data_IF_330327602277
#
_entry.id   IF_330327602277
#
_cell.length_a   1.000
_cell.length_b   1.000
_cell.length_c   1.000
_cell.angle_alpha   90.00
_cell.angle_beta   90.00
_cell.angle_gamma   90.00
#
_symmetry.space_group_name_H-M   'P 1'
#
loop_
_entity.id
_entity.type
_entity.pdbx_description
1 polymer ?
2 non-polymer ?
3 non-polymer ?
4 non-polymer ?
5 water ?
#
# COMPACT_ATOMS: atom_id res chain seq x y z
N UNK A 18 5.72 -23.37 4.56
CA UNK A 18 6.50 -22.21 4.07
C UNK A 18 5.98 -20.90 4.64
N UNK A 19 6.40 -19.76 4.08
CA UNK A 19 6.12 -18.41 4.59
C UNK A 19 4.58 -18.14 4.57
N UNK A 20 4.05 -17.57 5.67
CA UNK A 20 2.60 -17.36 5.93
C UNK A 20 2.16 -16.09 5.19
N UNK A 21 0.94 -16.14 4.70
CA UNK A 21 0.25 -15.00 4.06
C UNK A 21 -0.83 -14.54 5.02
N UNK A 22 -0.86 -13.26 5.43
CA UNK A 22 -1.99 -12.81 6.21
C UNK A 22 -3.29 -12.82 5.42
N UNK A 23 -4.40 -12.69 6.12
CA UNK A 23 -5.73 -12.67 5.51
C UNK A 23 -5.82 -11.44 4.62
N UNK A 24 -6.05 -11.69 3.33
CA UNK A 24 -6.24 -10.62 2.33
C UNK A 24 -7.67 -10.76 1.82
N UNK A 25 -8.46 -9.72 1.96
CA UNK A 25 -9.85 -9.69 1.46
C UNK A 25 -9.83 -9.36 -0.02
N UNK A 26 -10.37 -10.27 -0.81
CA UNK A 26 -10.46 -10.05 -2.27
C UNK A 26 -11.65 -9.11 -2.48
N UNK A 27 -11.50 -8.20 -3.38
CA UNK A 27 -12.54 -7.24 -3.73
C UNK A 27 -12.84 -7.37 -5.21
N UNK A 28 -14.11 -7.33 -5.56
CA UNK A 28 -14.60 -7.34 -6.96
C UNK A 28 -14.45 -5.94 -7.51
N UNK A 29 -13.55 -5.80 -8.47
CA UNK A 29 -13.36 -4.54 -9.22
C UNK A 29 -13.72 -4.75 -10.71
N UNK A 30 -14.12 -3.66 -11.35
CA UNK A 30 -14.23 -3.61 -12.81
C UNK A 30 -13.22 -2.60 -13.33
N UNK A 31 -12.13 -3.07 -13.89
CA UNK A 31 -10.97 -2.27 -14.30
C UNK A 31 -11.31 -1.54 -15.57
N UNK A 32 -11.12 -0.23 -15.56
CA UNK A 32 -11.56 0.61 -16.67
C UNK A 32 -10.68 0.44 -17.90
N UNK A 33 -9.37 0.41 -17.70
CA UNK A 33 -8.38 0.42 -18.78
C UNK A 33 -7.51 -0.81 -18.59
N UNK A 34 -6.77 -1.25 -19.64
CA UNK A 34 -6.02 -2.50 -19.55
C UNK A 34 -4.93 -2.41 -18.48
N UNK A 35 -4.89 -3.42 -17.63
CA UNK A 35 -3.78 -3.58 -16.69
C UNK A 35 -2.57 -4.11 -17.41
N UNK A 36 -1.42 -3.57 -17.04
CA UNK A 36 -0.14 -4.14 -17.46
C UNK A 36 0.35 -5.11 -16.37
N UNK A 37 0.90 -6.18 -16.86
CA UNK A 37 1.51 -7.24 -16.03
C UNK A 37 3.00 -7.24 -16.19
N UNK A 38 3.55 -6.20 -16.81
CA UNK A 38 5.00 -6.01 -16.91
C UNK A 38 5.47 -5.34 -15.62
N UNK A 39 5.33 -6.10 -14.53
CA UNK A 39 5.56 -5.63 -13.16
C UNK A 39 6.62 -6.53 -12.53
N UNK A 40 7.70 -5.90 -12.06
CA UNK A 40 8.84 -6.66 -11.54
C UNK A 40 9.23 -6.01 -10.22
N UNK A 41 8.50 -6.31 -9.13
CA UNK A 41 8.70 -5.54 -7.92
C UNK A 41 10.01 -5.81 -7.20
N UNK A 42 10.66 -4.74 -6.79
CA UNK A 42 11.86 -4.80 -5.95
C UNK A 42 11.80 -3.79 -4.82
N UNK A 43 10.62 -3.22 -4.55
CA UNK A 43 10.41 -2.09 -3.60
C UNK A 43 9.01 -2.26 -3.05
N UNK A 44 8.82 -1.82 -1.79
CA UNK A 44 7.51 -1.59 -1.20
C UNK A 44 7.45 -0.10 -0.82
N UNK A 45 6.37 0.54 -1.24
CA UNK A 45 6.13 1.98 -0.96
C UNK A 45 4.87 2.12 -0.10
N UNK A 46 5.02 2.83 1.04
CA UNK A 46 3.93 3.05 1.98
C UNK A 46 3.25 4.41 1.73
N UNK A 47 1.92 4.37 1.80
CA UNK A 47 1.01 5.50 1.57
C UNK A 47 0.02 5.67 2.71
N UNK A 48 -0.51 6.88 2.82
CA UNK A 48 -1.75 7.13 3.58
C UNK A 48 -2.79 7.63 2.61
N UNK A 49 -4.04 7.54 3.04
CA UNK A 49 -5.15 7.94 2.19
C UNK A 49 -5.58 9.38 2.37
N UNK A 50 -5.18 10.02 3.43
CA UNK A 50 -5.60 11.34 3.89
C UNK A 50 -7.05 11.30 4.39
N UNK A 51 -7.98 11.04 3.52
CA UNK A 51 -9.36 10.89 3.92
C UNK A 51 -9.58 9.56 4.64
N UNK A 52 -10.40 9.63 5.67
CA UNK A 52 -10.93 8.50 6.45
C UNK A 52 -12.29 8.03 5.94
N UNK A 53 -12.84 6.94 6.45
CA UNK A 53 -14.20 6.45 6.06
C UNK A 53 -14.18 5.78 4.71
N UNK A 54 -13.05 5.57 3.98
CA UNK A 54 -13.12 5.17 2.58
C UNK A 54 -13.06 3.67 2.48
N UNK A 55 -14.04 3.12 1.75
CA UNK A 55 -14.00 1.73 1.33
C UNK A 55 -12.98 1.59 0.21
N UNK A 56 -12.49 0.37 -0.11
CA UNK A 56 -11.69 0.16 -1.29
C UNK A 56 -12.42 0.55 -2.57
N UNK A 57 -13.75 0.33 -2.60
CA UNK A 57 -14.52 0.72 -3.79
C UNK A 57 -14.53 2.25 -3.97
N UNK A 58 -14.56 3.03 -2.89
CA UNK A 58 -14.50 4.49 -3.00
C UNK A 58 -13.14 4.91 -3.55
N UNK A 59 -12.07 4.31 -3.03
CA UNK A 59 -10.72 4.62 -3.57
C UNK A 59 -10.70 4.31 -5.08
N UNK A 60 -11.25 3.16 -5.44
CA UNK A 60 -11.27 2.77 -6.86
C UNK A 60 -12.01 3.81 -7.72
N UNK A 61 -13.11 4.34 -7.21
CA UNK A 61 -13.87 5.38 -7.92
C UNK A 61 -12.98 6.60 -8.13
N UNK A 62 -12.37 7.08 -7.06
CA UNK A 62 -11.48 8.28 -7.20
C UNK A 62 -10.35 8.05 -8.16
N UNK A 63 -9.67 6.89 -8.06
CA UNK A 63 -8.53 6.64 -8.95
C UNK A 63 -9.00 6.58 -10.40
N UNK A 64 -10.18 6.06 -10.63
CA UNK A 64 -10.73 6.07 -12.01
C UNK A 64 -10.98 7.50 -12.49
N UNK A 65 -11.44 8.40 -11.59
CA UNK A 65 -11.60 9.81 -12.01
C UNK A 65 -10.27 10.39 -12.48
N UNK A 66 -9.20 9.98 -11.78
CA UNK A 66 -7.86 10.48 -12.06
C UNK A 66 -7.25 9.82 -13.31
N UNK A 67 -7.97 8.99 -14.00
CA UNK A 67 -7.53 8.38 -15.26
C UNK A 67 -6.87 7.05 -15.13
N UNK A 68 -6.78 6.51 -13.91
CA UNK A 68 -6.20 5.18 -13.69
C UNK A 68 -7.23 4.12 -14.00
N UNK A 69 -6.75 2.88 -14.12
CA UNK A 69 -7.72 1.80 -14.39
C UNK A 69 -8.67 1.60 -13.22
N UNK A 70 -8.20 1.86 -11.97
CA UNK A 70 -8.92 1.62 -10.73
C UNK A 70 -7.92 1.81 -9.61
N UNK A 71 -8.30 1.36 -8.44
CA UNK A 71 -7.49 1.49 -7.22
C UNK A 71 -6.05 1.23 -7.58
N UNK A 72 -5.18 2.22 -7.24
CA UNK A 72 -3.79 2.17 -7.65
C UNK A 72 -2.87 1.44 -6.71
N UNK A 73 -3.32 1.21 -5.48
CA UNK A 73 -2.55 0.48 -4.46
C UNK A 73 -2.75 -1.03 -4.70
N UNK A 74 -1.73 -1.81 -4.36
CA UNK A 74 -1.87 -3.28 -4.34
C UNK A 74 -2.63 -3.75 -3.10
N UNK A 75 -2.55 -3.00 -2.00
CA UNK A 75 -3.22 -3.36 -0.74
C UNK A 75 -3.64 -2.06 -0.05
N UNK A 76 -4.75 -2.17 0.68
CA UNK A 76 -5.34 -1.07 1.49
C UNK A 76 -5.70 -1.63 2.87
N UNK A 77 -5.13 -1.04 3.88
CA UNK A 77 -5.27 -1.52 5.26
C UNK A 77 -6.16 -0.53 5.98
N UNK A 78 -7.35 -0.92 6.39
CA UNK A 78 -8.30 -0.06 7.13
C UNK A 78 -7.94 -0.03 8.60
N UNK A 79 -8.58 0.89 9.31
CA UNK A 79 -8.25 1.13 10.74
C UNK A 79 -8.40 -0.10 11.58
N UNK A 80 -9.32 -0.98 11.26
CA UNK A 80 -9.47 -2.22 12.05
C UNK A 80 -8.44 -3.29 11.70
N UNK A 81 -7.51 -3.01 10.80
CA UNK A 81 -6.46 -3.95 10.39
C UNK A 81 -6.85 -4.77 9.17
N UNK A 82 -8.07 -4.65 8.66
CA UNK A 82 -8.46 -5.46 7.50
C UNK A 82 -7.60 -5.07 6.31
N UNK A 83 -7.06 -6.08 5.66
CA UNK A 83 -6.22 -5.89 4.45
C UNK A 83 -7.11 -6.20 3.26
N UNK A 84 -7.36 -5.21 2.43
CA UNK A 84 -8.07 -5.40 1.18
C UNK A 84 -7.10 -5.41 0.02
N UNK A 85 -7.30 -6.35 -0.89
CA UNK A 85 -6.61 -6.36 -2.17
C UNK A 85 -7.09 -5.15 -3.00
N UNK A 86 -6.13 -4.55 -3.69
CA UNK A 86 -6.42 -3.54 -4.72
C UNK A 86 -6.06 -4.08 -6.09
N UNK A 87 -5.03 -3.48 -6.67
CA UNK A 87 -4.47 -4.06 -7.94
C UNK A 87 -4.06 -5.48 -7.73
N UNK A 88 -4.22 -6.31 -8.76
CA UNK A 88 -3.69 -7.66 -8.70
C UNK A 88 -2.19 -7.60 -8.33
N UNK A 89 -1.77 -8.64 -7.61
CA UNK A 89 -0.42 -8.73 -7.02
C UNK A 89 0.64 -8.75 -8.10
N UNK A 90 0.29 -9.16 -9.31
CA UNK A 90 1.21 -9.25 -10.46
C UNK A 90 1.02 -8.14 -11.49
N UNK A 91 0.20 -7.14 -11.17
CA UNK A 91 -0.05 -6.03 -12.09
C UNK A 91 0.65 -4.77 -11.63
N UNK A 92 1.04 -3.94 -12.62
CA UNK A 92 1.54 -2.60 -12.34
C UNK A 92 0.39 -1.78 -11.69
N UNK A 93 0.69 -1.05 -10.61
CA UNK A 93 -0.26 -0.17 -9.91
C UNK A 93 -0.17 1.25 -10.40
N UNK A 94 -0.86 2.12 -9.69
CA UNK A 94 -0.90 3.55 -9.95
C UNK A 94 -0.81 4.28 -8.62
N UNK A 95 0.34 4.23 -8.02
CA UNK A 95 0.54 4.82 -6.68
C UNK A 95 1.78 5.68 -6.58
N UNK A 96 2.82 5.50 -7.41
CA UNK A 96 4.08 6.29 -7.28
C UNK A 96 4.68 6.39 -8.69
N UNK A 97 4.19 7.35 -9.52
CA UNK A 97 4.71 7.47 -10.87
C UNK A 97 6.25 7.56 -10.85
N UNK A 98 6.85 6.76 -11.71
CA UNK A 98 8.29 6.62 -11.82
C UNK A 98 8.82 5.35 -11.23
N UNK A 99 8.09 4.75 -10.25
CA UNK A 99 8.53 3.43 -9.73
C UNK A 99 7.36 2.43 -9.75
N UNK A 100 6.29 2.72 -10.48
CA UNK A 100 5.14 1.82 -10.44
C UNK A 100 5.47 0.45 -10.97
N UNK A 101 6.34 0.32 -11.96
CA UNK A 101 6.66 -1.00 -12.52
C UNK A 101 7.51 -1.83 -11.59
N UNK A 102 8.06 -1.24 -10.54
CA UNK A 102 8.98 -1.93 -9.61
C UNK A 102 8.51 -1.89 -8.14
N UNK A 103 7.36 -1.33 -7.84
CA UNK A 103 6.97 -1.11 -6.43
C UNK A 103 5.58 -1.60 -6.13
N UNK A 104 5.47 -2.40 -5.08
CA UNK A 104 4.17 -2.55 -4.40
C UNK A 104 3.78 -1.29 -3.68
N UNK A 105 2.51 -0.99 -3.76
CA UNK A 105 1.96 0.16 -3.02
C UNK A 105 1.00 -0.31 -1.95
N UNK A 106 1.28 0.04 -0.68
CA UNK A 106 0.45 -0.33 0.49
C UNK A 106 -0.06 0.94 1.11
N UNK A 107 -1.36 1.14 1.07
CA UNK A 107 -1.99 2.30 1.66
C UNK A 107 -2.62 1.91 2.98
N UNK A 108 -2.57 2.83 3.94
CA UNK A 108 -3.20 2.75 5.26
C UNK A 108 -4.21 3.86 5.37
N UNK A 109 -5.40 3.53 5.86
CA UNK A 109 -6.49 4.48 6.05
C UNK A 109 -6.13 5.49 7.13
N UNK A 110 -6.07 6.78 6.79
CA UNK A 110 -5.77 7.84 7.76
C UNK A 110 -5.00 8.96 7.15
N UNK A 111 -4.93 10.04 7.93
CA UNK A 111 -4.07 11.18 7.63
C UNK A 111 -3.02 11.20 8.74
N UNK A 112 -1.85 10.64 8.46
CA UNK A 112 -0.85 10.50 9.55
C UNK A 112 -0.06 11.77 9.81
N UNK A 113 -0.44 12.90 9.18
CA UNK A 113 -0.01 14.20 9.75
C UNK A 113 -0.74 14.54 11.02
N UNK A 114 -1.85 13.86 11.34
CA UNK A 114 -2.78 14.24 12.43
C UNK A 114 -3.26 13.07 13.30
N UNK A 115 -2.88 11.88 12.86
CA UNK A 115 -3.37 10.59 13.40
C UNK A 115 -2.12 9.72 13.57
N UNK A 116 -2.27 8.64 14.35
CA UNK A 116 -1.29 7.55 14.38
C UNK A 116 -1.95 6.32 13.83
N UNK A 117 -1.16 5.41 13.25
CA UNK A 117 -1.68 4.09 12.81
C UNK A 117 -2.22 3.41 14.05
N UNK A 118 -3.29 2.67 13.84
CA UNK A 118 -3.85 1.88 14.93
C UNK A 118 -2.97 0.66 15.19
N UNK A 119 -3.07 0.06 16.38
CA UNK A 119 -2.34 -1.19 16.61
C UNK A 119 -2.68 -2.29 15.61
N UNK A 120 -3.90 -2.33 15.17
CA UNK A 120 -4.31 -3.33 14.18
C UNK A 120 -3.71 -3.05 12.81
N UNK A 121 -3.61 -1.78 12.46
CA UNK A 121 -2.89 -1.40 11.23
C UNK A 121 -1.42 -1.78 11.31
N UNK A 122 -0.79 -1.53 12.45
CA UNK A 122 0.63 -1.88 12.61
C UNK A 122 0.80 -3.40 12.40
N UNK A 123 -0.01 -4.19 13.08
CA UNK A 123 0.06 -5.66 12.97
C UNK A 123 -0.05 -6.08 11.51
N UNK A 124 -1.03 -5.53 10.82
CA UNK A 124 -1.27 -5.87 9.40
C UNK A 124 -0.09 -5.37 8.55
N UNK A 125 0.42 -4.16 8.79
CA UNK A 125 1.55 -3.62 8.01
C UNK A 125 2.72 -4.58 8.12
N UNK A 126 3.06 -5.05 9.31
CA UNK A 126 4.21 -5.94 9.49
C UNK A 126 3.94 -7.27 8.79
N UNK A 127 2.78 -7.86 9.02
CA UNK A 127 2.52 -9.19 8.47
C UNK A 127 2.51 -9.12 6.94
N UNK A 128 1.87 -8.13 6.37
CA UNK A 128 1.77 -8.04 4.91
C UNK A 128 3.15 -7.71 4.33
N UNK A 129 3.89 -6.80 4.95
CA UNK A 129 5.23 -6.49 4.41
C UNK A 129 6.14 -7.73 4.43
N UNK A 130 6.16 -8.45 5.53
CA UNK A 130 7.02 -9.63 5.59
C UNK A 130 6.61 -10.66 4.54
N UNK A 131 5.31 -10.85 4.35
CA UNK A 131 4.80 -11.75 3.31
C UNK A 131 5.37 -11.36 1.93
N UNK A 132 5.26 -10.09 1.57
CA UNK A 132 5.77 -9.64 0.28
C UNK A 132 7.28 -9.73 0.18
N UNK A 133 7.93 -9.36 1.28
CA UNK A 133 9.41 -9.38 1.27
C UNK A 133 9.94 -10.80 1.03
N UNK A 134 9.32 -11.76 1.71
CA UNK A 134 9.78 -13.15 1.56
C UNK A 134 9.36 -13.70 0.20
N UNK A 135 8.13 -13.40 -0.25
CA UNK A 135 7.69 -14.00 -1.51
C UNK A 135 8.46 -13.47 -2.72
N UNK A 136 8.82 -12.18 -2.68
CA UNK A 136 9.44 -11.55 -3.84
C UNK A 136 10.94 -11.19 -3.67
N UNK A 137 11.51 -11.53 -2.49
CA UNK A 137 12.92 -11.21 -2.17
C UNK A 137 13.13 -9.70 -2.21
N UNK A 138 12.27 -8.97 -1.51
CA UNK A 138 12.34 -7.51 -1.43
C UNK A 138 12.95 -7.14 -0.09
N UNK A 139 13.94 -6.22 -0.14
CA UNK A 139 14.59 -5.60 1.04
C UNK A 139 14.42 -4.08 1.09
N UNK A 140 13.93 -3.45 0.02
CA UNK A 140 13.86 -2.02 -0.12
C UNK A 140 12.47 -1.49 0.25
N UNK A 141 12.38 -0.87 1.42
CA UNK A 141 11.18 -0.25 1.95
C UNK A 141 11.29 1.25 1.84
N UNK A 142 10.26 1.88 1.33
CA UNK A 142 10.26 3.32 1.13
C UNK A 142 8.94 3.96 1.48
N UNK A 143 8.97 5.19 1.92
CA UNK A 143 7.77 6.01 2.05
C UNK A 143 7.48 6.65 0.68
N UNK A 144 6.21 6.99 0.41
CA UNK A 144 5.92 7.74 -0.84
C UNK A 144 6.82 8.98 -0.97
N UNK A 145 6.99 9.71 0.14
CA UNK A 145 7.79 10.96 0.13
C UNK A 145 9.28 10.69 -0.15
N UNK A 146 9.75 9.44 -0.10
CA UNK A 146 11.15 9.09 -0.42
C UNK A 146 11.32 8.98 -1.92
N UNK A 147 10.25 8.83 -2.70
CA UNK A 147 10.34 8.61 -4.16
C UNK A 147 9.72 9.74 -4.96
N UNK A 148 8.88 10.55 -4.32
CA UNK A 148 8.15 11.65 -4.96
C UNK A 148 8.00 12.80 -3.95
N UNK A 149 7.75 14.01 -4.44
CA UNK A 149 7.50 15.17 -3.61
C UNK A 149 6.05 15.11 -3.10
N UNK A 150 5.87 14.80 -1.82
CA UNK A 150 4.55 14.62 -1.18
C UNK A 150 4.80 14.59 0.31
N UNK A 151 3.77 14.85 1.08
CA UNK A 151 3.81 14.61 2.55
C UNK A 151 3.42 13.16 2.83
N UNK A 152 2.82 12.42 1.91
CA UNK A 152 2.40 11.03 2.14
C UNK A 152 3.63 10.20 2.49
N UNK A 153 3.60 9.31 3.51
CA UNK A 153 2.41 8.81 4.25
C UNK A 153 2.12 9.49 5.59
N UNK A 154 2.55 10.74 5.71
CA UNK A 154 2.22 11.53 6.89
C UNK A 154 3.29 11.49 7.96
N UNK A 155 3.36 12.58 8.74
CA UNK A 155 4.50 12.77 9.65
C UNK A 155 4.62 11.69 10.67
N UNK A 156 3.48 11.21 11.17
CA UNK A 156 3.47 10.20 12.24
C UNK A 156 3.57 8.77 11.73
N UNK A 157 3.64 8.55 10.43
CA UNK A 157 3.67 7.14 9.92
C UNK A 157 4.91 6.47 10.50
N UNK A 158 4.76 5.27 11.11
CA UNK A 158 5.83 4.72 11.95
C UNK A 158 6.87 3.93 11.14
N UNK A 159 7.43 4.62 10.17
CA UNK A 159 8.36 3.98 9.19
C UNK A 159 9.59 3.35 9.84
N UNK A 160 10.23 4.10 10.74
CA UNK A 160 11.45 3.55 11.40
C UNK A 160 11.04 2.35 12.25
N UNK A 161 9.91 2.40 12.93
CA UNK A 161 9.48 1.22 13.72
C UNK A 161 9.17 0.03 12.83
N UNK A 162 8.54 0.24 11.68
CA UNK A 162 8.24 -0.86 10.72
C UNK A 162 9.58 -1.46 10.31
N UNK A 163 10.54 -0.62 9.92
CA UNK A 163 11.83 -1.16 9.43
C UNK A 163 12.50 -1.95 10.57
N UNK A 164 12.42 -1.47 11.80
CA UNK A 164 13.05 -2.14 12.95
C UNK A 164 12.41 -3.51 13.19
N UNK A 165 11.07 -3.61 13.17
CA UNK A 165 10.40 -4.88 13.37
C UNK A 165 10.72 -5.86 12.24
N UNK A 166 10.90 -5.36 11.04
CA UNK A 166 11.22 -6.23 9.88
C UNK A 166 12.71 -6.47 9.72
N UNK A 167 13.53 -5.91 10.59
CA UNK A 167 15.00 -6.11 10.54
C UNK A 167 15.55 -5.58 9.22
N UNK A 168 15.14 -4.39 8.82
CA UNK A 168 15.67 -3.72 7.61
C UNK A 168 16.44 -2.49 8.05
N UNK A 169 17.61 -2.28 7.51
CA UNK A 169 18.48 -1.16 7.95
C UNK A 169 18.36 0.04 7.01
#
# INVERSE_FOLDING_TARGET
MGSSHHHHHHSSGLVPRGSHMPKIVEVNYTWATPLSYNFNPNMIVYHHTVDNNMTPQKIDEIHKQRGWSGIGYHFYIRKDGTIYRGRPENAVGSHAPGVNARAFGIASEGNFNEEYVTPQQMTSLIALSRYLMNKYNITDLKRHKDVRQTECPGNNFPFEEIKAKLNVK
#
